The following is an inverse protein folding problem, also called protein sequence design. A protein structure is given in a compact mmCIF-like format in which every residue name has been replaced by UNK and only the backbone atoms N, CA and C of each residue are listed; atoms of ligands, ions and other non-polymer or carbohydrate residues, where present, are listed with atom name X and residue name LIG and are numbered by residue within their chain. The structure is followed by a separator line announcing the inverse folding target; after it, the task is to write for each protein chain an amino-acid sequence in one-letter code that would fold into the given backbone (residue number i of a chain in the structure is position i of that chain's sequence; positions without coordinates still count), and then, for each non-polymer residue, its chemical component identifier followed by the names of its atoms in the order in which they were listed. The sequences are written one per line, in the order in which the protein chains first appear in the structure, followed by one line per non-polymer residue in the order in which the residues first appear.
data_IF_489235484951
#
_entry.id   IF_489235484951
#
_cell.length_a   1.000
_cell.length_b   1.000
_cell.length_c   1.000
_cell.angle_alpha   90.00
_cell.angle_beta   90.00
_cell.angle_gamma   90.00
#
_symmetry.space_group_name_H-M   'P 1'
#
loop_
_entity.id
_entity.type
_entity.pdbx_description
1 polymer ?
#
# COMPACT_ATOMS: atom_id res chain seq x y z
N UNK A 1 22.74 -13.31 6.21
CA UNK A 1 22.82 -12.04 5.92
C UNK A 1 23.86 -11.68 4.92
N UNK A 2 24.22 -10.94 3.84
CA UNK A 2 25.25 -10.83 3.39
C UNK A 2 25.91 -9.74 3.53
N UNK A 3 26.19 -8.82 4.05
CA UNK A 3 26.63 -7.65 4.85
C UNK A 3 25.20 -6.78 5.88
N UNK A 4 25.88 -6.38 6.98
CA UNK A 4 24.79 -4.91 7.91
C UNK A 4 24.95 -5.73 9.43
N UNK A 5 23.47 -4.97 9.92
CA UNK A 5 23.28 -5.33 11.28
C UNK A 5 21.45 -5.12 11.23
N UNK A 6 20.94 -6.21 11.94
CA UNK A 6 19.52 -6.23 12.30
C UNK A 6 18.90 -6.38 13.39
N UNK A 7 18.47 -4.89 13.99
CA UNK A 7 17.65 -5.36 15.72
C UNK A 7 16.17 -5.43 15.53
N UNK A 8 15.95 -5.96 15.67
CA UNK A 8 13.96 -6.19 15.82
C UNK A 8 13.53 -5.94 17.25
N UNK A 9 12.49 -5.37 17.55
CA UNK A 9 12.41 -5.43 18.77
C UNK A 9 13.42 -5.61 20.30
N UNK A 10 14.73 -4.92 19.74
CA UNK A 10 15.65 -4.79 20.67
C UNK A 10 16.72 -5.80 20.42
N UNK A 11 16.51 -6.92 19.90
CA UNK A 11 16.93 -8.29 19.64
C UNK A 11 18.25 -8.36 18.38
N UNK A 12 19.25 -8.21 18.17
CA UNK A 12 19.94 -8.88 17.31
C UNK A 12 19.89 -10.09 16.51
N UNK A 13 19.77 -10.05 15.36
CA UNK A 13 19.05 -11.47 14.62
C UNK A 13 19.81 -12.41 14.11
N UNK A 14 21.56 -11.82 14.60
CA UNK A 14 22.51 -12.78 14.15
C UNK A 14 23.26 -13.21 15.02
N UNK A 15 22.67 -12.40 16.22
CA UNK A 15 23.09 -13.38 18.27
C UNK A 15 21.64 -13.89 18.33
N UNK A 16 20.65 -13.30 18.57
CA UNK A 16 19.49 -13.68 19.45
C UNK A 16 18.72 -13.75 18.46
N UNK A 17 18.66 -15.27 17.32
CA UNK A 17 17.67 -15.27 16.64
C UNK A 17 16.41 -16.01 17.20
N UNK A 18 16.32 -16.87 18.05
CA UNK A 18 14.71 -17.11 18.66
C UNK A 18 14.34 -16.18 19.72
N UNK A 19 14.90 -15.21 20.44
CA UNK A 19 13.98 -13.95 20.45
C UNK A 19 13.58 -13.00 19.95
N UNK A 20 13.68 -12.91 18.54
CA UNK A 20 13.75 -12.22 17.16
C UNK A 20 12.22 -13.15 16.96
N UNK A 21 12.75 -14.25 16.57
CA UNK A 21 10.98 -15.04 15.96
C UNK A 21 9.89 -15.31 17.10
N UNK A 22 10.36 -15.23 18.38
CA UNK A 22 9.25 -14.80 19.11
C UNK A 22 8.82 -13.50 19.32
N UNK A 23 9.28 -12.86 19.04
CA UNK A 23 8.79 -11.26 19.06
C UNK A 23 8.29 -10.99 17.83
N UNK A 24 8.46 -11.26 16.84
CA UNK A 24 7.46 -11.27 15.30
C UNK A 24 6.51 -12.29 15.21
N UNK A 25 5.50 -11.65 14.33
CA UNK A 25 4.27 -12.35 13.71
C UNK A 25 4.71 -12.29 12.25
N UNK A 26 4.41 -13.29 11.33
CA UNK A 26 4.99 -12.96 9.87
C UNK A 26 3.62 -13.31 8.59
N UNK A 27 2.98 -12.76 8.09
CA UNK A 27 2.04 -12.91 6.88
C UNK A 27 2.51 -12.64 5.71
N UNK A 28 3.34 -13.89 5.16
CA UNK A 28 3.60 -14.01 3.81
C UNK A 28 2.85 -13.16 2.58
N UNK A 29 3.52 -13.42 1.58
CA UNK A 29 2.01 -13.19 0.01
C UNK A 29 1.79 -14.42 -0.25
N UNK A 30 2.26 -15.47 -0.26
CA UNK A 30 1.77 -16.75 -0.47
C UNK A 30 1.02 -17.08 0.60
N UNK A 31 -0.07 -18.10 0.52
CA UNK A 31 -0.91 -18.44 1.50
C UNK A 31 -0.56 -19.92 2.10
N UNK A 32 -0.19 -20.37 3.55
CA UNK A 32 0.41 -21.19 3.69
C UNK A 32 -0.42 -22.06 5.12
N UNK A 33 -1.34 -21.85 4.89
CA UNK A 33 -2.77 -22.53 5.71
C UNK A 33 -3.03 -24.18 5.20
N UNK A 34 -2.44 -24.89 5.82
CA UNK A 34 -3.27 -26.65 5.87
C UNK A 34 -4.60 -26.40 5.25
N UNK A 35 -4.59 -27.57 3.85
CA UNK A 35 -5.69 -27.46 3.48
C UNK A 35 -7.14 -28.16 4.15
N UNK A 36 -6.80 -29.16 4.89
CA UNK A 36 -7.24 -30.59 5.30
C UNK A 36 -7.67 -29.82 7.16
N UNK A 37 -7.39 -28.63 7.46
CA UNK A 37 -7.41 -28.47 8.79
C UNK A 37 -8.85 -27.29 8.78
N UNK A 38 -9.46 -26.94 9.88
CA UNK A 38 -10.96 -26.28 10.14
C UNK A 38 -9.85 -24.63 10.94
N UNK A 39 -10.96 -23.99 10.18
CA UNK A 39 -10.33 -22.20 10.98
C UNK A 39 -9.93 -22.10 11.82
N UNK A 40 -10.54 -23.10 12.83
CA UNK A 40 -10.20 -23.23 14.34
C UNK A 40 -9.14 -23.76 14.67
N UNK A 41 -8.83 -25.10 14.11
CA UNK A 41 -7.80 -25.81 14.23
C UNK A 41 -6.35 -25.45 13.76
N UNK A 42 -6.27 -24.52 12.91
CA UNK A 42 -5.28 -23.30 12.63
C UNK A 42 -4.65 -22.88 13.34
N UNK A 43 -5.58 -22.13 14.12
CA UNK A 43 -5.20 -21.42 15.06
C UNK A 43 -4.62 -21.95 16.62
N UNK A 44 -5.29 -23.07 17.16
CA UNK A 44 -5.23 -23.75 17.69
C UNK A 44 -3.67 -24.34 17.76
N UNK A 45 -3.04 -25.09 16.33
CA UNK A 45 -2.41 -25.63 16.58
C UNK A 45 -1.00 -24.37 16.33
N UNK A 46 -1.20 -23.29 15.79
CA UNK A 46 -0.16 -22.51 15.66
C UNK A 46 -0.15 -21.96 17.19
N UNK A 47 -0.94 -21.82 18.14
CA UNK A 47 -0.86 -21.56 19.66
C UNK A 47 0.02 -22.92 20.34
N UNK A 48 -0.22 -23.87 19.67
CA UNK A 48 0.72 -25.00 20.35
C UNK A 48 1.81 -25.39 20.28
N UNK A 49 2.33 -24.63 18.75
CA UNK A 49 3.53 -25.08 18.52
C UNK A 49 4.48 -23.94 19.24
N UNK A 50 3.85 -22.82 19.56
CA UNK A 50 4.51 -21.71 20.57
C UNK A 50 4.16 -21.77 22.28
N UNK A 51 3.76 -23.08 22.39
CA UNK A 51 3.34 -23.93 23.87
C UNK A 51 2.76 -23.26 24.53
N UNK A 52 1.25 -22.09 23.60
CA UNK A 52 0.21 -21.30 24.73
C UNK A 52 -0.46 -22.22 25.15
N UNK A 53 -0.67 -21.74 26.96
CA UNK A 53 -1.19 -23.01 27.89
C UNK A 53 -2.52 -22.69 27.29
N UNK A 54 -3.50 -23.73 27.13
CA UNK A 54 -4.87 -23.93 26.79
C UNK A 54 -5.64 -23.04 26.90
N UNK A 55 -6.31 -22.74 27.98
CA UNK A 55 -7.18 -21.72 28.68
C UNK A 55 -6.80 -20.14 28.15
N UNK A 56 -5.44 -19.87 28.10
CA UNK A 56 -5.27 -18.41 27.06
C UNK A 56 -5.31 -18.73 25.75
N UNK A 57 -4.96 -19.70 24.75
CA UNK A 57 -4.85 -20.19 24.25
C UNK A 57 -6.71 -20.39 22.90
N UNK A 58 -7.32 -21.10 23.76
CA UNK A 58 -8.29 -20.72 23.41
C UNK A 58 -9.43 -19.93 23.51
N UNK A 59 -9.06 -18.79 24.35
CA UNK A 59 -9.77 -17.34 24.58
C UNK A 59 -9.27 -16.46 23.44
N UNK A 60 -7.60 -16.34 23.10
CA UNK A 60 -6.79 -15.89 21.93
C UNK A 60 -7.57 -16.11 20.19
N UNK A 61 -7.81 -17.51 20.35
CA UNK A 61 -8.39 -17.98 19.61
C UNK A 61 -9.57 -17.63 18.74
N UNK A 62 -10.94 -17.24 20.20
CA UNK A 62 -12.21 -16.47 20.01
C UNK A 62 -11.82 -15.29 19.69
N UNK A 63 -11.19 -14.45 20.17
CA UNK A 63 -10.55 -13.18 20.19
C UNK A 63 -10.40 -13.23 18.73
N UNK A 64 -9.20 -13.65 18.22
CA UNK A 64 -8.81 -13.21 16.50
C UNK A 64 -9.80 -13.77 15.83
N UNK A 65 -11.09 -14.98 16.11
CA UNK A 65 -11.94 -15.09 14.84
C UNK A 65 -12.78 -14.20 14.80
N UNK A 66 -12.74 -13.03 15.92
CA UNK A 66 -13.93 -12.10 15.86
C UNK A 66 -13.28 -10.83 15.55
N UNK A 67 -11.53 -10.80 15.44
CA UNK A 67 -11.00 -9.51 14.56
C UNK A 67 -11.11 -9.79 13.73
N UNK A 68 -11.21 -10.63 13.30
CA UNK A 68 -10.87 -11.25 11.30
C UNK A 68 -12.45 -11.43 10.96
N UNK A 69 -13.13 -11.59 11.93
CA UNK A 69 -14.98 -11.99 11.45
C UNK A 69 -15.07 -12.96 10.50
N UNK A 70 -14.57 -14.16 11.47
CA UNK A 70 -14.23 -15.74 10.88
C UNK A 70 -15.15 -16.62 11.73
N UNK A 71 -15.89 -16.17 12.93
CA UNK A 71 -16.76 -16.52 14.18
C UNK A 71 -17.39 -18.17 13.12
N UNK A 72 -18.20 -17.38 12.42
CA UNK A 72 -19.04 -18.44 11.87
C UNK A 72 -18.70 -19.45 10.62
N UNK A 73 -17.39 -19.30 10.64
CA UNK A 73 -16.81 -20.37 9.78
C UNK A 73 -15.60 -21.33 10.84
N UNK A 74 -16.06 -20.98 11.96
CA UNK A 74 -14.68 -21.52 12.77
C UNK A 74 -14.14 -22.88 13.01
N UNK A 75 -15.57 -24.11 11.99
CA UNK A 75 -15.35 -25.49 12.06
C UNK A 75 -15.52 -25.51 10.67
N UNK A 76 -15.26 -24.88 9.91
CA UNK A 76 -15.11 -24.95 8.26
C UNK A 76 -13.70 -25.13 7.68
N UNK A 77 -13.55 -26.42 6.99
CA UNK A 77 -12.06 -26.86 6.48
C UNK A 77 -11.52 -25.26 5.78
N UNK A 78 -10.40 -24.96 5.60
CA UNK A 78 -9.38 -23.95 5.02
C UNK A 78 -9.47 -24.11 3.38
N UNK A 79 -9.59 -24.95 3.06
CA UNK A 79 -9.79 -25.03 1.40
C UNK A 79 -11.24 -24.90 1.09
N UNK A 80 -11.85 -24.70 1.49
CA UNK A 80 -14.03 -24.06 1.25
C UNK A 80 -13.35 -22.82 1.83
N UNK A 81 -12.25 -21.63 2.25
CA UNK A 81 -12.58 -20.68 2.01
C UNK A 81 -12.49 -19.65 0.72
N UNK A 82 -13.09 -18.67 0.46
CA UNK A 82 -12.26 -17.11 -0.08
C UNK A 82 -11.00 -17.42 0.38
N UNK A 83 -10.09 -16.82 -1.20
CA UNK A 83 -8.85 -15.96 -0.74
C UNK A 83 -9.24 -14.88 0.51
N UNK A 84 -9.77 -13.92 0.34
CA UNK A 84 -10.31 -12.88 1.07
C UNK A 84 -10.19 -13.78 2.87
N UNK A 85 -11.15 -14.66 2.64
CA UNK A 85 -10.83 -15.27 4.31
C UNK A 85 -10.01 -16.13 4.68
N UNK A 86 -9.21 -16.78 3.57
CA UNK A 86 -7.62 -17.37 4.09
C UNK A 86 -7.09 -16.29 4.07
N UNK A 87 -6.89 -15.03 3.08
CA UNK A 87 -5.75 -13.79 3.91
C UNK A 87 -6.34 -13.32 5.47
N UNK A 88 -7.58 -13.44 5.89
CA UNK A 88 -7.94 -12.76 7.10
C UNK A 88 -7.36 -13.74 7.87
N UNK A 89 -7.56 -15.20 8.29
CA UNK A 89 -7.50 -16.25 8.52
C UNK A 89 -5.04 -16.22 8.92
N UNK A 90 -4.83 -15.58 7.81
CA UNK A 90 -3.15 -15.60 7.85
C UNK A 90 -2.90 -14.40 8.80
N UNK A 91 -3.91 -13.04 8.70
CA UNK A 91 -3.40 -12.46 9.66
C UNK A 91 -3.86 -12.69 11.03
N UNK A 92 -4.75 -13.40 11.38
CA UNK A 92 -5.01 -13.81 13.01
C UNK A 92 -4.38 -14.86 13.12
N UNK A 93 -3.70 -15.71 12.42
CA UNK A 93 -2.44 -16.76 12.42
C UNK A 93 -1.17 -16.07 13.31
N UNK A 94 -0.71 -15.01 12.22
CA UNK A 94 0.11 -14.19 12.76
C UNK A 94 0.14 -13.61 14.33
N UNK A 95 -0.94 -13.33 14.11
CA UNK A 95 -1.08 -12.63 15.73
C UNK A 95 -1.56 -13.73 16.85
N UNK A 96 -1.79 -14.90 16.72
CA UNK A 96 -1.72 -16.00 17.84
C UNK A 96 -0.70 -15.42 19.14
N UNK A 97 0.43 -15.01 19.03
CA UNK A 97 1.67 -15.04 20.00
C UNK A 97 1.81 -13.51 20.39
N UNK A 98 0.89 -12.36 20.35
CA UNK A 98 1.09 -11.06 20.36
C UNK A 98 2.26 -10.61 20.11
N UNK A 99 2.46 -10.49 18.64
CA UNK A 99 3.89 -9.83 18.37
C UNK A 99 3.81 -8.54 18.78
N UNK A 100 5.45 -8.06 18.99
CA UNK A 100 6.00 -6.62 19.03
C UNK A 100 5.85 -6.07 17.86
N UNK A 101 5.94 -7.00 16.63
CA UNK A 101 5.93 -6.64 15.31
C UNK A 101 5.28 -7.59 14.32
N UNK A 102 4.32 -7.00 13.40
CA UNK A 102 3.97 -7.95 12.60
C UNK A 102 4.61 -7.53 11.23
N UNK A 103 4.94 -8.71 10.86
CA UNK A 103 5.63 -8.48 9.35
C UNK A 103 4.79 -9.02 8.19
N UNK A 104 3.91 -7.41 7.73
CA UNK A 104 2.90 -8.49 6.27
C UNK A 104 3.89 -7.74 4.81
N UNK A 105 3.88 -9.00 4.22
CA UNK A 105 4.27 -8.78 2.87
C UNK A 105 3.12 -9.03 1.99
N UNK A 106 2.73 -8.01 0.92
CA UNK A 106 1.71 -7.45 0.29
C UNK A 106 0.50 -7.70 0.86
N UNK A 107 -0.17 -7.16 1.92
CA UNK A 107 -0.82 -7.92 2.71
C UNK A 107 -2.41 -7.86 1.69
N UNK A 108 -2.65 -7.31 0.74
CA UNK A 108 -3.91 -7.44 0.10
C UNK A 108 -3.98 -7.72 -1.27
N UNK A 109 -2.70 -7.81 -1.85
CA UNK A 109 -2.44 -8.46 -3.48
C UNK A 109 -3.53 -9.42 -3.64
N UNK A 110 -3.83 -9.27 -5.16
CA UNK A 110 -5.09 -10.46 -5.45
C UNK A 110 -6.37 -10.56 -4.88
N UNK A 111 -6.67 -9.57 -3.55
CA UNK A 111 -8.07 -9.36 -3.60
C UNK A 111 -8.63 -8.05 -3.89
N UNK A 112 -10.74 -8.40 -3.82
CA UNK A 112 -11.04 -7.14 -4.01
C UNK A 112 -11.50 -5.99 -2.92
N UNK A 113 -11.33 -4.77 -3.83
CA UNK A 113 -11.44 -3.63 -3.07
C UNK A 113 -12.27 -3.71 -1.84
N UNK A 114 -13.56 -4.56 -1.66
CA UNK A 114 -14.09 -4.59 -0.20
C UNK A 114 -13.65 -5.54 0.59
N UNK A 115 -12.96 -5.95 0.65
CA UNK A 115 -12.04 -7.12 1.37
C UNK A 115 -10.54 -6.05 1.57
N UNK A 116 -9.89 -5.43 0.40
CA UNK A 116 -8.68 -4.47 0.98
C UNK A 116 -9.26 -3.97 1.96
N UNK A 117 -10.19 -2.89 1.96
CA UNK A 117 -10.94 -1.87 3.04
C UNK A 117 -10.92 -2.43 4.12
N UNK A 118 -11.58 -3.86 4.29
CA UNK A 118 -11.80 -4.40 5.78
C UNK A 118 -9.99 -5.09 6.27
N UNK A 119 -9.25 -5.19 5.23
CA UNK A 119 -7.87 -5.42 5.58
C UNK A 119 -7.26 -4.61 6.72
N UNK A 120 -7.22 -3.28 5.69
CA UNK A 120 -6.81 -2.30 6.55
C UNK A 120 -7.34 -1.74 7.73
N UNK A 121 -8.74 -1.98 8.21
CA UNK A 121 -8.96 -1.85 9.08
C UNK A 121 -8.45 -2.46 10.49
N UNK A 122 -8.61 -4.10 10.14
CA UNK A 122 -7.98 -4.81 10.83
C UNK A 122 -6.89 -4.51 11.05
N UNK A 123 -5.83 -4.13 10.38
CA UNK A 123 -4.12 -3.61 10.35
C UNK A 123 -4.06 -2.32 11.30
N UNK A 124 -4.64 -1.31 11.06
CA UNK A 124 -4.94 0.02 12.24
C UNK A 124 -5.55 -0.45 13.22
N UNK A 125 -6.36 -1.24 13.62
CA UNK A 125 -7.12 -2.17 14.86
C UNK A 125 -5.52 -2.47 15.68
N UNK A 126 -4.84 -3.22 14.97
CA UNK A 126 -3.74 -4.29 15.42
C UNK A 126 -2.37 -3.15 16.13
N UNK A 127 -2.35 -1.82 15.23
CA UNK A 127 -1.30 -0.87 15.19
C UNK A 127 -2.00 -0.10 16.54
N UNK A 128 -3.19 0.14 16.69
CA UNK A 128 -3.94 0.92 17.52
C UNK A 128 -3.99 0.00 19.23
N UNK A 129 -3.39 -1.21 19.16
CA UNK A 129 -3.15 -2.24 20.44
C UNK A 129 -1.92 -2.06 20.90
N UNK A 130 -1.04 -1.21 19.79
CA UNK A 130 0.25 -0.86 20.15
C UNK A 130 0.90 -1.94 19.65
N UNK A 131 1.00 -2.87 18.48
CA UNK A 131 1.84 -3.63 17.68
C UNK A 131 2.31 -2.58 16.60
N UNK A 132 3.64 -2.64 16.59
CA UNK A 132 4.38 -2.48 15.41
C UNK A 132 3.84 -3.05 13.62
N UNK A 133 3.82 -2.64 13.21
CA UNK A 133 3.37 -3.47 11.77
C UNK A 133 4.60 -2.78 10.73
N UNK A 134 4.98 -3.59 10.15
CA UNK A 134 5.67 -3.83 8.69
C UNK A 134 5.21 -4.30 8.24
N UNK A 135 5.17 -3.31 6.43
CA UNK A 135 4.37 -4.16 5.64
C UNK A 135 5.14 -3.27 4.19
N UNK A 136 5.35 -4.85 3.33
CA UNK A 136 5.47 -4.43 2.08
C UNK A 136 4.16 -4.05 1.12
N UNK A 137 4.37 -3.18 0.08
CA UNK A 137 3.05 -3.13 -0.99
C UNK A 137 3.47 -2.18 -1.87
N UNK A 138 3.41 -2.83 -2.79
CA UNK A 138 3.10 -2.07 -4.57
C UNK A 138 1.91 -1.05 -4.71
N UNK A 139 0.96 -1.07 -3.81
CA UNK A 139 -0.10 -0.60 -3.65
C UNK A 139 0.11 0.80 -3.28
N UNK A 140 0.22 1.94 -3.74
CA UNK A 140 0.22 3.55 -3.12
C UNK A 140 -1.05 4.19 -2.31
N UNK A 141 -2.03 3.53 -2.27
CA UNK A 141 -2.98 3.92 -1.54
C UNK A 141 -2.90 3.37 -0.36
N UNK A 142 -2.53 1.62 -0.22
CA UNK A 142 -2.18 1.10 0.51
C UNK A 142 -0.84 1.86 1.75
N UNK A 143 0.01 2.05 1.02
CA UNK A 143 1.31 3.06 1.92
C UNK A 143 0.35 4.26 2.37
N UNK A 144 -0.26 4.87 1.91
CA UNK A 144 -0.94 5.88 2.10
C UNK A 144 -1.93 5.83 3.35
N UNK A 145 -2.54 5.16 3.30
CA UNK A 145 -3.67 4.58 4.44
C UNK A 145 -3.22 4.05 5.39
N UNK A 146 -1.95 3.00 5.55
CA UNK A 146 -2.00 2.18 6.55
C UNK A 146 -0.55 2.88 7.56
N UNK A 147 0.12 4.19 6.56
CA UNK A 147 1.84 4.30 6.63
C UNK A 147 2.10 5.57 7.68
N UNK A 148 2.39 5.09 9.00
CA UNK A 148 3.21 6.52 9.72
C UNK A 148 4.50 7.20 9.24
N UNK A 149 5.16 6.38 8.69
CA UNK A 149 5.93 6.35 7.56
C UNK A 149 6.10 5.58 6.72
N UNK A 150 6.65 6.22 5.37
CA UNK A 150 7.22 5.44 4.05
C UNK A 150 8.49 5.58 3.97
N UNK A 151 9.05 3.85 2.92
CA UNK A 151 9.97 4.17 2.51
C UNK A 151 9.69 3.66 1.18
N UNK A 152 10.28 4.47 -0.01
CA UNK A 152 10.08 4.26 -1.24
C UNK A 152 11.46 3.70 -1.34
N UNK A 153 11.48 2.08 -2.15
CA UNK A 153 12.87 1.49 -2.54
C UNK A 153 12.60 1.28 -4.34
N UNK A 154 13.60 1.98 -5.13
CA UNK A 154 13.97 1.29 -5.97
C UNK A 154 14.88 1.17 -6.56
N UNK A 155 15.55 -0.53 -7.20
CA UNK A 155 16.47 -0.70 -7.34
C UNK A 155 17.49 -1.00 -6.56
N UNK A 156 16.32 -1.27 -5.68
CA UNK A 156 17.55 -2.08 -3.65
C UNK A 156 17.92 -0.92 -3.12
N UNK A 157 17.45 0.31 -3.39
CA UNK A 157 17.84 1.35 -2.50
C UNK A 157 16.57 2.04 -1.72
N UNK A 158 16.97 2.75 -0.66
CA UNK A 158 15.48 3.40 -0.11
C UNK A 158 16.01 4.90 -1.01
N UNK A 159 15.31 5.09 -1.91
CA UNK A 159 15.11 6.60 -3.04
C UNK A 159 14.79 7.90 -2.14
N UNK A 160 13.67 7.37 -1.13
CA UNK A 160 13.62 8.63 0.04
C UNK A 160 12.57 8.02 1.01
N UNK A 161 12.28 8.64 2.53
CA UNK A 161 11.80 8.37 3.66
C UNK A 161 10.87 9.62 4.13
N UNK A 162 9.84 9.30 4.37
CA UNK A 162 8.69 10.63 5.37
C UNK A 162 7.50 9.67 5.48
N UNK A 163 7.02 11.32 6.24
CA UNK A 163 5.20 10.65 6.31
C UNK A 163 4.71 10.92 5.52
N UNK A 164 3.66 10.19 5.21
CA UNK A 164 2.65 10.00 3.68
C UNK A 164 2.16 11.86 3.15
N UNK A 165 2.08 12.16 4.00
CA UNK A 165 1.53 13.55 3.73
C UNK A 165 2.71 15.06 3.24
N UNK A 166 4.15 14.10 4.01
CA UNK A 166 5.39 15.62 3.86
C UNK A 166 5.87 14.89 2.61
N UNK A 167 5.49 13.54 2.57
CA UNK A 167 5.76 13.00 0.76
C UNK A 167 5.33 13.86 -0.43
N UNK A 168 3.95 13.70 -0.46
CA UNK A 168 2.71 14.75 -0.74
C UNK A 168 3.16 16.17 -1.30
N UNK A 169 3.24 16.46 -0.17
CA UNK A 169 3.65 18.03 -0.16
C UNK A 169 5.10 18.72 -0.76
N UNK A 170 5.87 17.35 -0.89
CA UNK A 170 7.31 17.69 -1.73
C UNK A 170 6.83 17.72 -3.22
N UNK A 171 5.39 17.52 -3.71
CA UNK A 171 5.46 18.30 -4.52
C UNK A 171 4.64 19.29 -5.20
N UNK A 172 4.35 20.00 -3.81
CA UNK A 172 3.47 21.12 -4.10
C UNK A 172 2.06 20.81 -3.50
N UNK A 173 1.27 21.49 -3.06
CA UNK A 173 0.02 21.62 -2.66
C UNK A 173 -0.90 21.07 -3.62
N UNK A 174 -1.04 21.56 -4.78
CA UNK A 174 -2.07 21.03 -5.90
C UNK A 174 -1.58 20.58 -7.22
N UNK A 175 -1.88 19.67 -7.74
CA UNK A 175 -1.32 19.26 -9.41
C UNK A 175 -2.33 19.61 -10.24
N UNK A 176 -1.80 20.65 -11.84
CA UNK A 176 -2.69 21.37 -12.19
C UNK A 176 -2.58 20.37 -13.95
N UNK A 177 -3.44 19.45 -14.26
CA UNK A 177 -3.28 19.23 -15.67
C UNK A 177 -3.67 19.82 -16.42
N UNK A 178 -2.64 19.90 -17.59
CA UNK A 178 -3.15 20.55 -18.46
C UNK A 178 -3.50 20.09 -20.35
N UNK A 179 -4.21 20.15 -21.03
CA UNK A 179 -3.71 19.42 -22.41
C UNK A 179 -3.95 21.04 -22.97
N UNK A 180 -3.32 21.29 -23.67
CA UNK A 180 -3.07 22.67 -24.48
C UNK A 180 -3.09 22.50 -26.39
N UNK A 181 -3.32 23.40 -26.88
CA UNK A 181 -2.86 23.67 -28.85
C UNK A 181 -1.24 23.36 -28.25
N UNK A 182 -0.54 23.67 -27.79
CA UNK A 182 1.35 23.81 -27.40
C UNK A 182 1.63 23.86 -26.06
N UNK A 183 1.69 22.70 -25.83
CA UNK A 183 2.17 21.66 -24.49
C UNK A 183 3.37 22.76 -23.75
N UNK A 184 4.86 22.48 -25.20
CA UNK A 184 6.35 23.14 -24.72
C UNK A 184 6.27 24.77 -24.18
N UNK A 185 5.13 25.82 -24.63
CA UNK A 185 4.98 27.09 -24.94
C UNK A 185 4.57 27.28 -23.76
N UNK A 186 3.32 26.46 -23.16
CA UNK A 186 2.79 26.21 -21.75
C UNK A 186 3.84 26.18 -20.50
N UNK A 187 4.48 25.26 -20.60
CA UNK A 187 5.66 24.58 -19.67
C UNK A 187 6.59 26.05 -19.48
N UNK A 188 6.97 26.61 -20.72
CA UNK A 188 7.58 27.58 -20.68
C UNK A 188 7.20 28.90 -20.08
N UNK A 189 5.75 29.11 -19.76
CA UNK A 189 5.15 30.20 -19.51
C UNK A 189 4.85 30.15 -18.16
N UNK A 190 4.38 28.93 -17.73
CA UNK A 190 4.13 28.38 -16.34
C UNK A 190 5.30 27.81 -15.27
N UNK A 191 6.09 27.81 -15.68
CA UNK A 191 7.55 27.89 -14.85
C UNK A 191 8.16 28.77 -15.34
N UNK A 192 7.79 30.08 -15.49
CA UNK A 192 7.89 31.52 -15.33
C UNK A 192 7.17 31.95 -13.65
N UNK A 193 6.15 31.36 -13.35
CA UNK A 193 5.36 32.03 -12.33
C UNK A 193 6.10 31.37 -10.80
N UNK A 194 6.21 32.08 -9.92
CA UNK A 194 6.86 31.54 -8.76
C UNK A 194 5.93 31.05 -7.63
N UNK A 195 4.52 31.01 -8.31
CA UNK A 195 3.57 30.12 -7.68
C UNK A 195 4.05 28.34 -7.98
N UNK A 196 4.28 27.98 -9.51
CA UNK A 196 4.58 27.07 -9.98
C UNK A 196 6.01 26.43 -9.59
N UNK A 197 5.65 25.22 -8.93
CA UNK A 197 7.26 24.57 -8.40
C UNK A 197 7.95 23.57 -9.40
N UNK A 198 6.98 23.86 -10.48
CA UNK A 198 8.00 22.89 -11.95
C UNK A 198 6.97 21.97 -12.48
N UNK A 199 7.26 22.02 -13.76
CA UNK A 199 6.17 21.67 -14.98
C UNK A 199 6.64 20.01 -15.35
N UNK A 200 5.82 19.04 -15.56
CA UNK A 200 6.33 18.05 -15.98
C UNK A 200 5.05 17.43 -17.24
N UNK A 201 6.15 17.08 -18.65
CA UNK A 201 5.61 16.57 -19.48
C UNK A 201 4.70 15.49 -19.48
N UNK A 202 3.39 15.26 -20.27
CA UNK A 202 2.85 13.88 -19.93
C UNK A 202 2.57 13.01 -21.69
N UNK A 203 1.87 12.67 -21.98
CA UNK A 203 1.95 11.96 -23.20
C UNK A 203 1.04 13.02 -24.10
N UNK A 204 -0.13 12.82 -23.20
CA UNK A 204 -1.07 13.93 -24.25
C UNK A 204 -1.56 15.96 -23.29
N UNK A 205 -0.17 15.55 -22.38
CA UNK A 205 -0.56 17.09 -21.38
C UNK A 205 0.74 17.76 -20.61
N UNK A 206 0.43 18.24 -19.72
CA UNK A 206 1.57 18.73 -18.91
C UNK A 206 1.07 18.94 -17.54
N UNK A 207 1.84 18.63 -16.90
CA UNK A 207 1.17 18.82 -15.29
C UNK A 207 2.36 19.96 -14.80
N UNK A 208 1.55 20.98 -13.78
CA UNK A 208 1.99 21.76 -13.46
C UNK A 208 1.79 21.67 -11.72
N UNK A 209 3.00 21.33 -10.95
CA UNK A 209 2.87 21.82 -9.77
C UNK A 209 2.78 22.74 -9.26
N UNK A 210 2.16 23.22 -8.06
CA UNK A 210 1.69 24.53 -7.67
C UNK A 210 1.83 24.73 -6.35
N UNK A 211 2.83 25.65 -5.81
CA UNK A 211 2.82 25.65 -4.19
C UNK A 211 1.70 26.13 -3.45
N UNK A 212 0.81 26.70 -4.16
CA UNK A 212 -0.50 26.99 -3.22
C UNK A 212 -1.71 26.50 -3.89
N UNK A 213 -3.04 27.25 -3.07
CA UNK A 213 -4.10 26.40 -3.87
C UNK A 213 -4.44 26.38 -5.10
N UNK A 214 -4.20 25.41 -6.01
CA UNK A 214 -4.63 25.44 -7.41
C UNK A 214 -5.87 26.31 -7.84
N UNK A 215 -7.02 25.57 -7.15
CA UNK A 215 -8.24 26.48 -7.04
C UNK A 215 -8.35 27.99 -7.35
N UNK A 216 -7.72 28.91 -6.39
CA UNK A 216 -7.23 30.03 -6.92
C UNK A 216 -6.50 30.52 -8.20
N UNK A 217 -5.46 29.40 -8.25
CA UNK A 217 -4.01 29.73 -9.08
C UNK A 217 -4.94 29.75 -10.24
N UNK A 218 -5.61 28.88 -10.57
CA UNK A 218 -6.13 28.39 -11.94
C UNK A 218 -6.75 29.64 -13.05
N UNK A 219 -7.70 30.23 -12.42
CA UNK A 219 -7.88 31.53 -13.45
C UNK A 219 -6.86 32.41 -13.98
N UNK A 220 -5.86 32.83 -12.97
CA UNK A 220 -4.99 33.75 -13.77
C UNK A 220 -3.60 32.45 -14.29
N UNK A 221 -3.68 31.08 -14.14
CA UNK A 221 -3.17 30.19 -15.40
C UNK A 221 -3.44 30.35 -16.88
N UNK A 222 -4.95 30.28 -16.72
CA UNK A 222 -5.90 30.30 -17.82
C UNK A 222 -5.36 31.82 -18.10
N UNK A 223 -5.76 32.70 -17.59
CA UNK A 223 -5.61 34.16 -18.61
C UNK A 223 -4.49 34.11 -18.99
N UNK A 224 -3.15 33.32 -18.34
CA UNK A 224 -1.68 33.50 -19.36
C UNK A 224 -1.23 32.71 -20.25
N UNK A 225 -2.54 31.54 -20.37
CA UNK A 225 -1.79 30.88 -21.14
C UNK A 225 -2.56 31.25 -22.56
N UNK A 226 -3.88 31.55 -22.60
CA UNK A 226 -4.82 32.53 -23.35
C UNK A 226 -4.24 33.97 -24.20
N UNK A 227 -3.68 34.33 -23.12
CA UNK A 227 -3.06 35.54 -23.30
C UNK A 227 -1.67 35.57 -24.53
N UNK A 228 -0.93 34.35 -24.30
CA UNK A 228 0.09 33.73 -24.86
C UNK A 228 -0.64 33.29 -26.00
N UNK A 229 -2.05 33.29 -26.68
CA UNK A 229 -2.29 32.86 -27.30
C UNK A 229 -2.35 31.00 -27.56
N UNK A 230 -1.63 30.42 -26.55
CA UNK A 230 -2.19 29.25 -26.17
C UNK A 230 -3.89 28.54 -26.20
N UNK A 231 -4.20 27.80 -26.83
CA UNK A 231 -6.12 27.55 -26.64
C UNK A 231 -5.65 25.91 -25.38
N UNK A 232 -6.61 25.86 -24.33
CA UNK A 232 -6.68 24.96 -23.53
C UNK A 232 -7.99 24.26 -23.90
N UNK A 233 -7.44 22.94 -23.99
CA UNK A 233 -8.50 21.59 -24.34
C UNK A 233 -9.19 21.00 -23.42
N UNK A 234 -8.04 20.60 -21.96
CA UNK A 234 -8.23 20.33 -20.67
C UNK A 234 -7.76 20.95 -19.80
N UNK A 235 -8.29 20.68 -18.50
CA UNK A 235 -7.93 21.18 -17.33
C UNK A 235 -8.83 20.18 -16.13
N UNK A 236 -7.51 18.88 -15.11
CA UNK A 236 -7.72 18.76 -13.92
C UNK A 236 -7.27 19.23 -13.04
N UNK A 237 -7.41 19.66 -11.74
CA UNK A 237 -7.28 19.64 -10.78
C UNK A 237 -7.57 18.75 -9.73
N UNK A 238 -6.14 18.27 -9.16
CA UNK A 238 -6.06 17.31 -8.00
C UNK A 238 -5.18 17.72 -6.95
N UNK A 239 -5.60 17.01 -5.97
CA UNK A 239 -4.09 16.96 -4.82
C UNK A 239 -2.81 16.41 -5.24
N UNK A 240 -1.84 15.99 -4.83
CA UNK A 240 -0.74 15.00 -4.95
C UNK A 240 -0.95 13.43 -4.27
N UNK A 241 -0.90 12.66 -4.88
CA UNK A 241 -1.12 11.46 -4.36
C UNK A 241 0.03 10.63 -4.11
N UNK A 242 -0.04 9.96 -3.43
CA UNK A 242 1.18 8.64 -3.42
C UNK A 242 2.10 7.95 -4.85
N UNK A 243 0.56 8.31 -5.77
CA UNK A 243 1.49 7.55 -6.94
C UNK A 243 2.23 8.63 -7.57
N UNK A 244 1.91 10.33 -7.42
CA UNK A 244 2.63 10.98 -8.38
C UNK A 244 4.06 11.04 -7.49
N UNK A 245 4.00 10.89 -6.33
CA UNK A 245 5.23 10.92 -5.15
C UNK A 245 6.16 9.43 -5.81
N UNK A 246 5.90 8.26 -5.84
CA UNK A 246 6.17 7.95 -6.58
C UNK A 246 7.04 7.95 -7.78
N UNK A 247 6.10 8.91 -8.85
CA UNK A 247 6.59 8.83 -10.15
C UNK A 247 7.35 9.54 -10.70
N UNK A 248 7.53 11.05 -9.38
CA UNK A 248 8.67 12.18 -9.09
C UNK A 248 9.51 11.43 -8.69
N UNK A 249 9.62 10.43 -7.60
CA UNK A 249 10.99 10.17 -7.32
C UNK A 249 12.03 9.29 -8.11
N UNK A 250 11.35 8.02 -9.22
CA UNK A 250 11.40 6.50 -9.61
C UNK A 250 11.52 7.53 -11.07
N UNK A 251 11.19 8.49 -11.53
CA UNK A 251 10.51 9.23 -13.28
C UNK A 251 10.12 8.02 -14.04
N UNK A 252 9.56 6.90 -13.54
CA UNK A 252 9.22 6.20 -13.98
C UNK A 252 7.25 6.00 -14.03
N UNK A 253 6.37 6.26 -15.23
CA UNK A 253 4.79 6.55 -14.41
C UNK A 253 4.65 4.38 -14.36
N UNK A 254 4.07 4.65 -13.01
CA UNK A 254 3.12 3.32 -12.29
C UNK A 254 3.00 2.37 -13.86
N UNK A 255 3.56 1.47 -13.66
CA UNK A 255 2.98 0.04 -14.99
C UNK A 255 1.56 -0.29 -14.94
N UNK A 256 0.41 0.10 -14.85
CA UNK A 256 -0.42 -0.41 -14.75
C UNK A 256 -0.43 -1.87 -14.46
N UNK A 257 -0.70 -2.15 -13.17
CA UNK A 257 -0.96 -3.65 -13.38
C UNK A 257 -2.56 -4.19 -12.83
N UNK A 258 -3.32 -4.17 -13.91
CA UNK A 258 -4.65 -4.41 -13.99
C UNK A 258 -5.59 -4.51 -15.19
N UNK A 259 -4.55 -5.41 -15.87
CA UNK A 259 -5.62 -5.89 -17.13
C UNK A 259 -4.31 -7.14 -18.00
N UNK A 260 -4.75 -8.12 -17.63
CA UNK A 260 -4.42 -9.36 -18.26
C UNK A 260 -4.88 -9.40 -19.71
N UNK A 261 -4.30 -9.34 -20.94
CA UNK A 261 -4.67 -9.26 -22.11
C UNK A 261 -5.60 -11.05 -22.16
N UNK A 262 -6.52 -10.63 -22.07
CA UNK A 262 -8.02 -11.36 -22.54
C UNK A 262 -7.36 -11.91 -24.14
N UNK A 263 -6.08 -12.75 -24.16
CA UNK A 263 -6.14 -13.00 -25.74
C UNK A 263 -7.80 -13.72 -26.23
N UNK A 264 -8.19 -13.09 -27.34
CA UNK A 264 -9.52 -13.56 -27.57
C UNK A 264 -9.22 -14.62 -28.68
N UNK A 265 -9.45 -15.72 -28.33
CA UNK A 265 -9.54 -17.62 -28.92
C UNK A 265 -10.81 -17.49 -30.17
N UNK A 266 -10.50 -17.10 -31.12
CA UNK A 266 -11.81 -17.42 -31.91
C UNK A 266 -11.51 -17.91 -32.53
N UNK A 267 -13.03 -18.66 -31.92
CA UNK A 267 -13.59 -20.26 -32.38
C UNK A 267 -13.51 -20.73 -33.76
N UNK A 268 -12.18 -21.48 -33.71
CA UNK A 268 -12.26 -21.99 -35.05
C UNK A 268 -13.57 -22.62 -35.82
N UNK A 269 -13.90 -22.34 -37.06
CA UNK A 269 -14.97 -23.14 -37.65
C UNK A 269 -14.85 -24.76 -37.76
N UNK A 270 -15.94 -24.88 -37.90
CA UNK A 270 -16.30 -26.77 -38.39
C UNK A 270 -15.66 -26.99 -39.63
#
# INVERSE_FOLDING_TARGET
MQKGRVTIAGYDLRTEPEKVRESIGIVFQELTLDRDMTVREILEYHGRLYSMPKVQRQARVDELLSLVELEAKRDVLTRHLSGGMKRRLEIARGLMTRPRVLFMDEPTIGLDPQTRIRIWDYVKDINRQGTTIFLTTHYMDEADQLSDRINIIDHGEIIVTGKPWELKNALGEDLIYLETSDNRGASSLLEKLDTVKGVRGKSKGIIAMVNVDGTYLLPEIMDKLRNGGIKIRAVNLKKPSMDDVFVHYTGRELRDTGTEKTTVVKPGRR
#
